data_IF_827363695189
#
_entry.id   IF_827363695189
#
_cell.length_a   1.000
_cell.length_b   1.000
_cell.length_c   1.000
_cell.angle_alpha   90.00
_cell.angle_beta   90.00
_cell.angle_gamma   90.00
#
_symmetry.space_group_name_H-M   'P 1'
#
loop_
_entity.id
_entity.type
_entity.pdbx_description
1 polymer ?
#
# COMPACT_ATOMS: atom_id res chain seq x y z
N UNK A 1 25.02 57.19 57.58
CA UNK A 1 23.61 56.50 57.85
C UNK A 1 24.05 55.26 56.17
N UNK A 2 23.23 54.31 56.38
CA UNK A 2 24.09 52.79 56.90
C UNK A 2 24.25 51.30 55.86
N UNK A 3 24.78 51.04 55.51
CA UNK A 3 24.59 49.33 55.14
C UNK A 3 24.02 48.72 55.52
N UNK A 4 23.16 47.98 54.97
CA UNK A 4 23.83 46.15 54.53
C UNK A 4 23.81 45.67 53.59
N UNK A 5 24.68 44.48 53.03
CA UNK A 5 24.84 42.84 53.17
C UNK A 5 23.65 42.42 52.56
N UNK A 6 23.63 41.53 51.46
CA UNK A 6 24.03 39.95 52.04
C UNK A 6 24.24 39.28 50.63
N UNK A 7 25.18 38.78 50.40
CA UNK A 7 25.68 37.11 49.99
C UNK A 7 25.70 36.56 48.23
N UNK A 8 26.57 36.23 48.00
CA UNK A 8 26.74 35.02 47.61
C UNK A 8 26.80 33.42 47.88
N UNK A 9 26.96 32.41 47.91
CA UNK A 9 27.37 31.51 46.95
C UNK A 9 26.13 30.58 46.27
N UNK A 10 26.87 29.46 45.62
CA UNK A 10 26.48 27.84 45.25
C UNK A 10 25.70 27.81 44.18
N UNK A 11 25.91 27.08 43.04
CA UNK A 11 26.30 25.96 42.62
C UNK A 11 25.56 24.61 42.53
N UNK A 12 25.39 23.94 41.67
CA UNK A 12 25.01 22.54 41.43
C UNK A 12 23.89 21.99 40.58
N UNK A 13 23.73 21.90 39.94
CA UNK A 13 23.60 20.48 39.30
C UNK A 13 22.05 20.14 38.76
N UNK A 14 21.14 19.91 37.31
CA UNK A 14 20.41 19.18 37.14
C UNK A 14 21.10 18.61 35.26
N UNK A 15 21.51 17.62 35.58
CA UNK A 15 21.61 16.79 34.48
C UNK A 15 21.07 17.05 32.98
N UNK A 16 21.69 17.26 32.27
CA UNK A 16 21.46 17.01 30.88
C UNK A 16 21.36 15.39 30.32
N UNK A 17 20.15 15.18 30.77
CA UNK A 17 20.36 13.20 29.61
C UNK A 17 20.33 13.44 28.27
N UNK A 18 21.41 13.01 28.25
CA UNK A 18 22.20 12.94 26.65
C UNK A 18 21.53 11.16 26.80
N UNK A 19 20.32 10.65 25.85
CA UNK A 19 20.76 10.06 25.80
C UNK A 19 21.32 9.37 24.43
N UNK A 20 22.67 8.63 24.35
CA UNK A 20 23.44 8.04 23.59
C UNK A 20 22.10 6.61 23.32
N UNK A 21 21.71 6.29 22.23
CA UNK A 21 21.10 5.36 21.44
C UNK A 21 22.23 4.93 21.02
N UNK A 22 23.14 3.81 22.21
CA UNK A 22 23.63 3.14 21.17
C UNK A 22 22.72 1.74 20.11
N UNK A 23 22.98 1.80 18.93
CA UNK A 23 22.52 1.32 18.37
C UNK A 23 23.65 -0.33 17.98
N UNK A 24 23.02 -1.42 19.12
CA UNK A 24 23.82 -2.92 18.67
C UNK A 24 23.14 -3.28 17.54
N UNK A 25 24.74 -3.59 16.86
CA UNK A 25 24.41 -4.64 15.56
C UNK A 25 24.42 -5.96 16.33
N UNK A 26 22.97 -6.67 15.96
CA UNK A 26 23.05 -7.86 16.17
C UNK A 26 23.34 -8.93 15.00
N UNK A 27 24.61 -8.86 14.64
CA UNK A 27 24.40 -9.98 13.78
C UNK A 27 24.08 -11.52 13.70
N UNK A 28 23.24 -11.70 12.43
CA UNK A 28 22.78 -13.30 12.53
C UNK A 28 23.50 -14.42 13.41
N UNK A 29 22.68 -15.08 13.65
CA UNK A 29 23.51 -16.53 14.46
C UNK A 29 23.96 -17.53 12.80
N UNK A 30 25.06 -17.88 13.26
CA UNK A 30 25.58 -18.90 11.96
C UNK A 30 24.61 -19.89 12.22
N UNK A 31 24.31 -20.72 11.14
CA UNK A 31 23.78 -22.05 11.18
C UNK A 31 24.81 -23.09 10.91
N UNK A 32 25.26 -23.63 11.70
CA UNK A 32 25.94 -24.82 11.60
C UNK A 32 25.31 -26.37 11.47
N UNK A 33 25.46 -26.35 10.27
CA UNK A 33 25.38 -28.04 9.88
C UNK A 33 25.39 -29.01 10.29
N UNK A 34 24.70 -30.58 10.81
CA UNK A 34 25.66 -31.43 11.50
C UNK A 34 25.63 -32.18 10.22
N UNK A 35 26.97 -33.24 10.35
CA UNK A 35 27.31 -34.10 9.39
C UNK A 35 26.47 -35.36 9.37
N UNK A 36 25.54 -35.59 8.19
CA UNK A 36 24.99 -37.37 8.12
C UNK A 36 25.49 -38.22 7.95
N UNK A 37 25.91 -39.42 8.55
CA UNK A 37 26.69 -40.70 8.10
C UNK A 37 26.28 -41.37 7.06
N UNK A 38 27.47 -41.20 5.60
CA UNK A 38 26.61 -41.50 4.95
C UNK A 38 26.48 -44.01 5.14
N UNK A 39 25.51 -44.59 4.65
CA UNK A 39 25.46 -45.91 5.20
C UNK A 39 25.09 -46.12 3.63
N UNK A 40 26.47 -47.17 3.63
CA UNK A 40 27.02 -47.75 2.20
C UNK A 40 25.45 -49.15 2.62
N UNK A 41 25.02 -49.47 1.30
CA UNK A 41 24.20 -50.92 1.38
C UNK A 41 24.09 -51.36 -0.11
N UNK A 42 25.46 -51.86 -0.99
CA UNK A 42 25.27 -53.14 -0.83
C UNK A 42 24.89 -53.48 -2.09
N UNK A 43 25.51 -53.94 -3.50
CA UNK A 43 25.69 -54.49 -4.62
C UNK A 43 24.60 -55.93 -4.69
N UNK A 44 23.27 -56.03 -5.17
CA UNK A 44 22.89 -57.38 -6.22
C UNK A 44 22.31 -57.13 -7.17
N UNK A 45 22.88 -57.76 -8.20
CA UNK A 45 22.25 -57.83 -9.60
C UNK A 45 21.34 -58.94 -9.48
N UNK A 46 20.11 -58.84 -10.39
CA UNK A 46 20.20 -59.97 -11.38
C UNK A 46 18.71 -59.52 -11.92
N UNK A 47 18.70 -60.15 -13.48
CA UNK A 47 17.45 -60.08 -14.14
C UNK A 47 16.47 -59.53 -14.64
N UNK A 48 16.81 -59.28 -16.08
CA UNK A 48 15.67 -58.64 -17.00
C UNK A 48 14.86 -59.26 -17.52
N UNK A 49 13.53 -58.78 -17.36
CA UNK A 49 11.91 -59.18 -17.74
C UNK A 49 11.55 -58.80 -18.42
N UNK A 50 11.62 -58.53 -19.78
CA UNK A 50 9.98 -58.64 -20.79
C UNK A 50 9.21 -57.03 -20.35
N UNK A 51 9.30 -56.26 -21.99
CA UNK A 51 8.87 -55.55 -22.05
C UNK A 51 7.41 -56.05 -23.07
N UNK A 52 6.43 -55.76 -22.61
CA UNK A 52 5.16 -56.39 -23.22
C UNK A 52 4.72 -55.46 -23.42
N UNK A 53 4.76 -54.96 -24.82
CA UNK A 53 3.68 -53.97 -24.68
C UNK A 53 2.40 -54.28 -25.28
N UNK A 54 1.53 -53.67 -24.46
CA UNK A 54 -0.04 -53.63 -24.65
C UNK A 54 -0.44 -51.84 -24.50
N UNK A 55 -0.85 -51.45 -25.35
CA UNK A 55 -0.85 -50.18 -25.00
C UNK A 55 -2.17 -50.09 -24.85
N UNK A 56 -2.43 -49.78 -23.34
CA UNK A 56 -4.22 -48.79 -23.53
C UNK A 56 -4.35 -47.75 -23.86
N UNK A 57 -5.67 -47.68 -24.53
CA UNK A 57 -5.83 -46.07 -25.47
C UNK A 57 -5.24 -45.53 -24.52
N UNK A 58 -4.81 -44.18 -24.54
CA UNK A 58 -4.21 -43.34 -23.71
C UNK A 58 -5.38 -42.40 -23.43
N UNK A 59 -6.05 -43.08 -22.47
CA UNK A 59 -7.19 -42.28 -21.54
C UNK A 59 -6.02 -40.82 -21.28
N UNK A 60 -6.30 -39.31 -21.82
CA UNK A 60 -5.99 -38.79 -21.25
C UNK A 60 -6.91 -37.92 -20.03
N UNK A 61 -6.09 -38.46 -18.96
CA UNK A 61 -6.23 -37.79 -17.67
C UNK A 61 -6.11 -36.32 -18.51
N UNK A 62 -7.08 -35.89 -18.37
CA UNK A 62 -7.11 -34.33 -18.57
C UNK A 62 -7.20 -33.78 -17.22
N UNK A 63 -6.32 -34.20 -16.53
CA UNK A 63 -5.54 -33.63 -15.11
C UNK A 63 -5.60 -31.94 -15.23
N UNK A 64 -7.09 -31.10 -15.14
CA UNK A 64 -7.01 -29.91 -15.45
C UNK A 64 -6.28 -29.16 -14.27
N UNK A 65 -4.87 -29.39 -15.01
CA UNK A 65 -3.71 -28.38 -14.20
C UNK A 65 -3.63 -27.25 -15.50
N UNK A 66 -4.13 -26.34 -15.07
CA UNK A 66 -4.58 -25.08 -15.96
C UNK A 66 -2.92 -24.68 -16.21
N UNK A 67 -2.24 -24.29 -17.00
CA UNK A 67 -0.89 -24.09 -17.41
C UNK A 67 -0.40 -22.88 -16.38
N UNK A 68 0.84 -22.26 -15.83
CA UNK A 68 1.97 -21.60 -15.05
C UNK A 68 0.81 -20.60 -15.50
N UNK A 69 0.75 -19.91 -15.88
CA UNK A 69 0.13 -18.56 -16.70
C UNK A 69 -1.71 -18.94 -16.30
N UNK A 70 -2.27 -19.27 -16.41
CA UNK A 70 -3.53 -19.67 -15.83
C UNK A 70 -3.53 -19.80 -14.06
N UNK A 71 -2.35 -20.84 -13.80
CA UNK A 71 -2.23 -21.20 -12.30
C UNK A 71 -2.23 -19.51 -11.93
N UNK A 72 -1.11 -18.86 -12.19
CA UNK A 72 -0.91 -17.55 -11.26
C UNK A 72 -2.06 -16.75 -11.68
N UNK A 73 -3.03 -16.42 -12.45
CA UNK A 73 -3.67 -16.03 -12.76
C UNK A 73 -4.99 -15.87 -12.00
N UNK A 74 -4.97 -17.58 -11.12
CA UNK A 74 -5.85 -17.92 -9.72
C UNK A 74 -5.36 -17.38 -8.67
N UNK A 75 -4.14 -17.75 -8.48
CA UNK A 75 -3.42 -16.98 -7.20
C UNK A 75 -3.95 -15.30 -6.85
N UNK A 76 -3.68 -14.87 -8.22
CA UNK A 76 -3.65 -13.64 -8.27
C UNK A 76 -5.09 -13.29 -7.82
N UNK A 77 -6.19 -13.43 -8.43
CA UNK A 77 -7.53 -13.64 -7.92
C UNK A 77 -8.15 -13.80 -6.29
N UNK A 78 -6.98 -15.44 -6.24
CA UNK A 78 -7.69 -15.22 -4.69
C UNK A 78 -7.03 -14.34 -3.56
N UNK A 79 -5.56 -13.96 -4.30
CA UNK A 79 -4.97 -12.70 -3.33
C UNK A 79 -5.66 -11.27 -3.83
N UNK A 80 -6.61 -11.16 -4.37
CA UNK A 80 -7.20 -9.71 -4.70
C UNK A 80 -7.59 -9.10 -3.49
N UNK A 81 -8.46 -9.59 -2.97
CA UNK A 81 -9.00 -9.30 -1.42
C UNK A 81 -8.09 -8.47 -0.79
N UNK A 82 -6.71 -8.81 -0.54
CA UNK A 82 -5.56 -7.84 0.15
C UNK A 82 -5.13 -6.86 -0.86
N UNK A 83 -5.25 -7.01 -2.12
CA UNK A 83 -4.33 -6.24 -2.92
C UNK A 83 -5.19 -5.14 -2.68
N UNK A 84 -6.57 -5.02 -2.79
CA UNK A 84 -7.68 -4.00 -2.94
C UNK A 84 -7.98 -3.57 -1.14
N UNK A 85 -6.83 -3.59 -0.29
CA UNK A 85 -7.65 -3.43 1.16
C UNK A 85 -6.66 -1.93 1.48
N UNK A 86 -5.50 -1.11 0.39
CA UNK A 86 -5.43 0.03 0.57
C UNK A 86 -6.90 0.87 -0.12
N UNK A 87 -6.87 0.21 -1.11
CA UNK A 87 -8.57 1.02 -1.69
C UNK A 87 -9.80 1.11 -0.95
N UNK A 88 -9.83 -0.05 -0.11
CA UNK A 88 -11.03 -0.06 0.75
C UNK A 88 -10.76 1.16 1.96
N UNK A 89 -9.29 1.18 2.41
CA UNK A 89 -9.16 1.81 3.69
C UNK A 89 -9.32 3.71 3.22
N UNK A 90 -9.02 3.38 1.88
CA UNK A 90 -9.09 5.36 1.55
C UNK A 90 -10.35 5.86 1.14
N UNK A 91 -11.09 4.56 0.87
CA UNK A 91 -12.64 4.45 0.75
C UNK A 91 -13.60 4.88 2.01
N UNK A 92 -13.02 4.13 2.86
CA UNK A 92 -13.70 4.52 4.23
C UNK A 92 -13.37 5.61 4.95
N UNK A 93 -12.06 5.69 4.89
CA UNK A 93 -11.58 7.36 5.23
C UNK A 93 -12.16 8.72 4.35
N UNK A 94 -12.85 8.25 3.08
CA UNK A 94 -13.89 9.66 2.57
C UNK A 94 -14.88 9.38 2.65
N UNK A 95 -15.41 8.29 3.15
CA UNK A 95 -16.85 7.99 3.60
C UNK A 95 -17.03 9.16 5.03
N UNK A 96 -15.91 8.95 5.86
CA UNK A 96 -16.10 9.55 7.42
C UNK A 96 -15.67 10.91 7.01
N UNK A 97 -14.61 11.90 6.21
CA UNK A 97 -15.18 13.28 5.71
C UNK A 97 -16.36 13.63 5.26
N UNK A 98 -16.78 12.57 4.30
CA UNK A 98 -18.56 13.13 3.59
C UNK A 98 -18.87 12.79 4.68
N UNK A 99 -19.11 12.36 5.28
CA UNK A 99 -20.31 12.26 6.63
C UNK A 99 -20.15 13.70 7.52
N UNK A 100 -19.26 14.07 7.85
CA UNK A 100 -18.73 15.13 8.71
C UNK A 100 -19.12 16.48 7.98
N UNK A 101 -18.51 16.06 6.27
CA UNK A 101 -19.16 17.49 5.67
C UNK A 101 -20.65 17.87 5.41
N UNK A 102 -21.14 16.54 5.38
CA UNK A 102 -23.13 16.70 5.09
C UNK A 102 -23.94 16.84 6.56
N UNK A 103 -22.99 17.30 7.31
CA UNK A 103 -23.78 16.87 8.92
C UNK A 103 -24.64 18.60 8.90
N UNK A 104 -25.46 18.26 8.55
CA UNK A 104 -26.36 19.60 8.57
C UNK A 104 -26.85 20.16 9.94
N UNK A 105 -26.62 19.50 11.38
CA UNK A 105 -26.58 20.03 12.44
C UNK A 105 -25.48 19.96 13.41
N UNK A 106 -24.40 20.10 12.51
CA UNK A 106 -22.58 20.58 12.99
C UNK A 106 -22.50 22.49 12.95
N UNK A 107 -22.06 22.90 14.03
CA UNK A 107 -21.37 24.24 14.04
C UNK A 107 -19.82 23.52 13.66
N UNK A 108 -19.42 24.16 12.48
CA UNK A 108 -18.10 23.77 11.61
C UNK A 108 -16.82 24.32 12.37
N UNK A 109 -15.82 24.36 13.17
CA UNK A 109 -15.43 24.78 13.43
C UNK A 109 -13.43 25.06 12.73
N UNK A 110 -12.38 25.62 13.35
CA UNK A 110 -11.28 25.48 12.49
C UNK A 110 -10.69 24.13 12.54
N UNK A 111 -10.90 23.24 13.97
CA UNK A 111 -10.54 22.08 14.21
C UNK A 111 -11.20 20.87 13.34
N UNK A 112 -12.52 21.17 13.26
CA UNK A 112 -13.06 20.20 12.10
C UNK A 112 -12.77 20.40 10.63
N UNK A 113 -11.65 21.68 10.22
CA UNK A 113 -11.26 21.90 8.80
C UNK A 113 -9.70 21.04 9.16
N UNK A 114 -9.53 21.17 10.32
CA UNK A 114 -7.98 20.31 10.15
C UNK A 114 -8.34 19.27 10.45
N UNK A 115 -9.22 18.45 10.90
CA UNK A 115 -9.73 16.81 10.61
C UNK A 115 -9.76 16.52 9.31
N UNK A 116 -10.59 17.04 8.66
CA UNK A 116 -11.15 16.68 7.27
C UNK A 116 -9.76 17.04 6.51
N UNK A 117 -9.16 17.91 6.49
CA UNK A 117 -7.69 17.95 5.57
C UNK A 117 -6.71 16.74 5.99
N UNK A 118 -6.84 16.94 7.44
CA UNK A 118 -5.70 14.81 7.77
C UNK A 118 -6.62 13.66 7.26
N UNK A 119 -7.80 13.72 7.29
CA UNK A 119 -8.93 12.37 6.60
C UNK A 119 -8.64 12.88 4.77
N UNK A 120 -8.32 13.60 4.01
CA UNK A 120 -7.69 14.00 2.69
C UNK A 120 -6.35 13.54 2.61
N UNK A 121 -5.75 13.70 3.55
CA UNK A 121 -4.05 13.57 3.51
C UNK A 121 -4.23 12.02 3.86
N UNK A 122 -4.58 11.68 4.60
CA UNK A 122 -4.73 9.99 5.15
C UNK A 122 -5.66 9.13 3.83
N UNK A 123 -6.01 9.71 3.32
CA UNK A 123 -7.07 8.58 2.23
C UNK A 123 -6.01 8.35 0.67
N UNK A 124 -5.32 9.60 0.97
CA UNK A 124 -4.55 10.44 -0.25
C UNK A 124 -2.91 9.59 -0.38
N UNK A 125 -2.66 9.17 0.83
CA UNK A 125 -1.23 8.78 1.25
C UNK A 125 -0.76 7.48 0.44
N UNK A 126 -1.73 6.93 0.10
CA UNK A 126 -1.17 5.60 -0.59
C UNK A 126 -1.27 5.81 -2.53
N UNK A 127 -1.38 7.47 -2.65
CA UNK A 127 -1.14 7.86 -4.00
C UNK A 127 -0.84 9.22 -4.53
N UNK A 128 -0.59 10.28 -3.57
CA UNK A 128 -0.34 11.45 -3.67
C UNK A 128 1.16 11.77 -3.11
N UNK A 129 1.73 11.69 -3.74
CA UNK A 129 3.04 12.44 -2.96
C UNK A 129 2.82 13.47 -2.03
N UNK A 130 3.21 13.31 -1.21
CA UNK A 130 3.16 14.41 0.24
C UNK A 130 4.04 15.14 -0.08
N UNK A 131 3.49 16.61 0.23
CA UNK A 131 5.24 17.60 0.56
C UNK A 131 6.22 16.51 1.65
N UNK A 132 6.70 15.39 1.19
CA UNK A 132 7.77 14.61 1.95
C UNK A 132 8.92 15.75 1.76
N UNK A 133 9.70 15.39 2.74
CA UNK A 133 11.21 15.82 2.97
C UNK A 133 12.11 15.39 1.45
N UNK A 134 13.12 16.19 1.28
CA UNK A 134 14.03 15.72 -0.07
C UNK A 134 14.55 14.67 -0.15
N UNK A 135 14.79 13.68 1.18
CA UNK A 135 15.13 12.09 0.85
C UNK A 135 14.06 11.32 0.11
N UNK A 136 12.83 11.39 0.36
CA UNK A 136 11.58 10.82 -0.63
C UNK A 136 11.41 10.97 -1.93
N UNK A 137 11.47 12.29 -2.18
CA UNK A 137 11.83 13.49 -3.23
C UNK A 137 12.70 12.59 -4.48
N UNK A 138 14.09 12.23 -3.49
CA UNK A 138 15.43 11.80 -4.20
C UNK A 138 14.87 10.07 -4.57
N UNK A 139 14.14 9.37 -4.06
CA UNK A 139 13.82 8.00 -4.02
C UNK A 139 12.90 7.87 -5.10
N UNK A 140 11.82 8.74 -5.12
CA UNK A 140 10.64 8.82 -6.07
C UNK A 140 11.46 9.01 -7.63
N UNK A 141 12.46 10.02 -7.60
CA UNK A 141 13.56 10.13 -8.89
C UNK A 141 14.40 8.85 -9.04
N UNK A 142 14.96 7.85 -8.04
CA UNK A 142 15.46 6.87 -8.03
C UNK A 142 14.40 5.85 -8.92
N UNK A 143 13.59 5.60 -9.22
CA UNK A 143 12.62 4.88 -9.40
C UNK A 143 12.16 3.71 -8.22
N UNK A 144 11.99 4.07 -7.54
CA UNK A 144 11.17 3.97 -6.75
C UNK A 144 9.62 4.02 -6.38
N UNK A 145 8.68 3.36 -6.32
CA UNK A 145 7.67 3.74 -6.81
C UNK A 145 6.87 4.02 -5.33
N UNK A 146 6.25 5.65 -5.77
CA UNK A 146 5.95 5.71 -3.93
C UNK A 146 4.48 5.51 -3.96
N UNK A 147 3.28 5.01 -4.72
CA UNK A 147 1.85 5.08 -5.13
C UNK A 147 1.92 3.63 -4.92
N UNK A 148 1.28 3.25 -3.79
CA UNK A 148 0.94 2.02 -3.56
C UNK A 148 -0.43 1.45 -4.52
N UNK A 149 -1.19 2.41 -5.09
CA UNK A 149 -2.00 1.89 -5.82
C UNK A 149 -1.30 1.75 -7.18
N UNK A 150 -0.19 2.36 -8.00
CA UNK A 150 0.62 1.82 -8.94
C UNK A 150 1.40 0.57 -9.17
N UNK A 151 2.01 -0.10 -7.83
CA UNK A 151 2.42 -1.03 -7.58
C UNK A 151 1.14 -2.15 -7.70
N UNK A 152 0.00 -1.77 -7.16
CA UNK A 152 -1.37 -2.69 -7.07
C UNK A 152 -1.42 -2.88 -9.04
N UNK A 153 -1.60 -2.01 -9.69
CA UNK A 153 -1.87 -1.98 -10.97
C UNK A 153 -0.71 -2.85 -12.13
N UNK A 154 0.31 -2.18 -11.73
CA UNK A 154 1.53 -3.53 -12.07
C UNK A 154 1.72 -4.47 -11.69
N UNK A 155 1.32 -5.21 -10.71
CA UNK A 155 1.20 -6.92 -10.18
C UNK A 155 0.30 -6.95 -10.61
N UNK A 156 -1.63 -6.55 -10.55
CA UNK A 156 -2.71 -7.28 -11.31
C UNK A 156 -1.94 -7.29 -13.23
N UNK A 157 -1.77 -6.60 -13.58
CA UNK A 157 -1.58 -5.94 -15.36
C UNK A 157 -0.03 -6.98 -15.64
N UNK A 158 0.58 -7.80 -14.35
CA UNK A 158 1.75 -8.08 -14.98
C UNK A 158 2.07 -9.38 -15.79
N UNK A 159 0.67 -9.98 -16.13
CA UNK A 159 0.76 -10.86 -16.99
C UNK A 159 -0.08 -10.86 -18.75
N UNK A 160 -0.49 -8.74 -18.53
CA UNK A 160 -0.57 -8.27 -19.85
C UNK A 160 0.74 -7.63 -20.53
N UNK A 161 -0.05 -7.68 -21.59
CA UNK A 161 1.03 -7.10 -22.73
C UNK A 161 1.32 -5.61 -22.74
N UNK A 162 2.30 -5.02 -22.56
CA UNK A 162 2.03 -3.63 -22.98
C UNK A 162 1.46 -2.36 -22.88
N UNK A 163 0.66 -3.01 -24.35
CA UNK A 163 -0.34 -2.74 -25.41
C UNK A 163 -1.94 -2.82 -25.02
N UNK A 164 -1.96 -3.49 -23.93
CA UNK A 164 -3.20 -4.52 -23.83
C UNK A 164 -3.89 -3.31 -23.13
N UNK A 165 -5.11 -3.06 -23.79
CA UNK A 165 -6.27 -1.64 -23.44
C UNK A 165 -6.84 -2.26 -22.28
N UNK A 166 -6.77 -2.95 -21.25
CA UNK A 166 -6.84 -3.37 -20.28
C UNK A 166 -6.06 -2.72 -19.06
N UNK A 167 -4.88 -2.93 -19.51
CA UNK A 167 -3.75 -2.17 -18.46
C UNK A 167 -3.86 -0.78 -19.09
N UNK A 168 -4.10 -0.54 -20.12
CA UNK A 168 -3.87 1.07 -20.44
C UNK A 168 -5.15 1.51 -19.78
N UNK A 169 -6.30 0.70 -19.42
CA UNK A 169 -7.47 1.28 -19.10
C UNK A 169 -7.50 1.72 -17.53
N UNK A 170 -6.51 0.88 -17.42
CA UNK A 170 -6.26 0.89 -15.32
C UNK A 170 -5.11 1.78 -15.17
N UNK A 171 -4.19 2.36 -15.62
CA UNK A 171 -3.32 3.10 -15.65
C UNK A 171 -3.75 4.45 -15.69
N UNK A 172 -4.51 4.30 -16.87
CA UNK A 172 -5.52 5.86 -16.93
C UNK A 172 -6.85 6.50 -16.10
N UNK A 173 -7.32 4.87 -15.29
CA UNK A 173 -8.23 5.19 -14.24
C UNK A 173 -6.76 5.35 -13.11
N UNK A 174 -6.13 5.33 -12.78
CA UNK A 174 -5.06 5.45 -11.47
C UNK A 174 -4.68 7.12 -11.58
N UNK A 175 -4.13 7.60 -13.20
CA UNK A 175 -3.90 9.10 -12.67
C UNK A 175 -5.17 9.96 -12.77
N UNK A 176 -6.13 9.27 -13.27
CA UNK A 176 -7.59 10.40 -12.72
C UNK A 176 -8.51 10.25 -11.46
N UNK A 177 -7.51 9.50 -10.74
CA UNK A 177 -7.98 9.10 -9.17
C UNK A 177 -6.81 9.93 -8.36
N UNK A 178 -5.60 10.00 -8.95
CA UNK A 178 -4.68 10.82 -8.17
C UNK A 178 -5.24 12.17 -8.90
N UNK A 179 -5.16 12.90 -9.70
CA UNK A 179 -5.97 14.13 -9.30
C UNK A 179 -6.86 14.42 -8.93
N UNK A 180 -8.10 13.56 -8.88
CA UNK A 180 -9.20 14.10 -7.79
C UNK A 180 -8.61 13.85 -6.22
N UNK A 181 -7.56 12.84 -5.58
CA UNK A 181 -7.64 13.42 -4.62
C UNK A 181 -6.43 14.53 -4.61
N UNK A 182 -5.98 15.03 -5.81
CA UNK A 182 -5.02 16.04 -5.41
C UNK A 182 -6.06 17.35 -5.48
N UNK A 183 -7.64 17.48 -5.68
CA UNK A 183 -8.81 18.42 -6.40
C UNK A 183 -9.15 18.36 -5.27
N UNK A 184 -9.43 17.19 -4.57
CA UNK A 184 -10.33 17.16 -2.79
C UNK A 184 -9.14 18.11 -2.07
N UNK A 185 -7.57 17.50 -2.12
CA UNK A 185 -6.42 18.05 -0.90
C UNK A 185 -6.40 19.94 -1.06
N UNK A 186 -6.65 20.45 -2.47
CA UNK A 186 -6.26 21.38 -2.73
C UNK A 186 -7.74 22.37 -2.14
N UNK A 187 -8.73 21.65 -2.39
CA UNK A 187 -10.29 22.52 -1.59
C UNK A 187 -10.42 22.71 -0.36
N UNK A 188 -9.63 21.75 0.23
CA UNK A 188 -9.75 22.22 1.44
C UNK A 188 -8.66 22.57 1.83
N UNK A 189 -7.98 23.43 1.51
CA UNK A 189 -7.31 24.42 1.97
C UNK A 189 -7.02 25.47 1.45
N UNK A 190 -8.75 25.58 0.30
CA UNK A 190 -8.63 27.39 -0.21
C UNK A 190 -10.24 27.70 0.27
N UNK A 191 -10.80 26.75 0.75
CA UNK A 191 -12.25 26.88 1.09
C UNK A 191 -12.65 27.61 2.55
N UNK A 192 -13.56 27.85 2.94
CA UNK A 192 -14.07 28.15 3.97
C UNK A 192 -15.13 27.40 4.29
N UNK A 193 -14.77 26.17 5.40
CA UNK A 193 -15.46 25.22 5.90
C UNK A 193 -16.53 25.62 6.60
N UNK A 194 -17.01 27.03 7.26
CA UNK A 194 -18.15 27.56 7.39
C UNK A 194 -19.19 27.50 6.79
N UNK A 195 -18.83 27.55 5.45
CA UNK A 195 -20.22 28.27 4.53
C UNK A 195 -20.73 26.95 3.64
N UNK A 196 -21.82 26.53 3.84
CA UNK A 196 -22.73 26.13 3.46
C UNK A 196 -22.20 25.62 1.90
N UNK A 197 -22.14 26.61 1.17
CA UNK A 197 -21.79 26.43 -0.14
C UNK A 197 -20.70 25.86 -0.51
N UNK A 198 -19.22 26.21 0.27
CA UNK A 198 -18.32 25.34 0.28
C UNK A 198 -18.33 24.41 1.05
N UNK A 199 -19.00 23.81 2.13
CA UNK A 199 -19.04 22.54 1.85
C UNK A 199 -19.54 21.48 1.46
N UNK A 200 -20.71 22.16 0.42
CA UNK A 200 -21.44 21.05 -0.55
C UNK A 200 -20.19 20.68 -1.53
N UNK A 201 -19.69 22.23 -2.23
CA UNK A 201 -18.44 21.94 -3.09
C UNK A 201 -17.28 20.64 -3.08
N UNK A 202 -16.77 21.19 -1.58
CA UNK A 202 -16.10 19.35 -1.22
C UNK A 202 -16.61 18.39 -1.46
N UNK A 203 -18.03 18.46 -0.80
CA UNK A 203 -18.98 17.39 -0.45
C UNK A 203 -18.82 16.23 -1.50
N UNK A 204 -19.36 17.31 -2.69
CA UNK A 204 -19.78 17.05 -3.88
C UNK A 204 -18.37 16.32 -4.48
N UNK A 205 -16.85 17.15 -4.55
CA UNK A 205 -15.90 16.32 -5.01
C UNK A 205 -15.23 15.10 -3.89
N UNK A 206 -15.35 15.03 -3.03
CA UNK A 206 -15.28 13.83 -2.39
C UNK A 206 -15.99 12.88 -2.71
N UNK A 207 -17.49 12.98 -3.35
CA UNK A 207 -18.51 12.04 -3.57
C UNK A 207 -17.78 11.33 -5.44
N UNK A 208 -17.53 12.58 -5.99
CA UNK A 208 -17.09 12.04 -7.33
C UNK A 208 -15.53 11.05 -7.17
N UNK A 209 -14.25 11.58 -6.18
CA UNK A 209 -13.29 10.78 -5.82
C UNK A 209 -13.58 9.45 -5.48
N UNK A 210 -14.82 9.21 -4.68
CA UNK A 210 -14.87 7.96 -4.76
C UNK A 210 -14.97 7.14 -5.86
N UNK A 211 -16.37 7.67 -6.65
CA UNK A 211 -16.78 6.98 -7.73
C UNK A 211 -15.64 7.19 -8.37
N UNK A 212 -14.39 7.50 -8.58
CA UNK A 212 -13.00 7.43 -9.43
C UNK A 212 -12.48 6.21 -8.44
N UNK A 213 -12.41 5.93 -6.95
CA UNK A 213 -11.89 4.81 -6.36
C UNK A 213 -12.53 3.45 -7.11
N UNK A 214 -14.11 3.43 -7.07
CA UNK A 214 -14.85 2.81 -7.79
C UNK A 214 -14.13 1.91 -8.84
N UNK A 215 -14.45 3.29 -9.82
CA UNK A 215 -13.87 2.39 -11.45
C UNK A 215 -12.37 2.26 -11.47
N UNK A 216 -11.67 2.75 -10.36
CA UNK A 216 -9.86 2.44 -10.00
C UNK A 216 -10.19 0.95 -9.75
N UNK A 217 -10.73 0.40 -8.72
CA UNK A 217 -10.88 -1.09 -8.39
C UNK A 217 -11.46 -1.73 -8.97
N UNK A 218 -12.25 -1.74 -10.02
CA UNK A 218 -13.18 -2.76 -11.00
C UNK A 218 -11.80 -2.60 -12.22
N UNK A 219 -11.25 -1.35 -12.34
CA UNK A 219 -10.11 -1.79 -13.40
C UNK A 219 -8.93 -2.53 -13.09
N UNK A 220 -8.91 -2.66 -11.40
CA UNK A 220 -7.67 -3.66 -11.01
C UNK A 220 -8.40 -5.31 -11.41
N UNK A 221 -9.78 -5.34 -11.21
CA UNK A 221 -10.29 -6.69 -11.26
C UNK A 221 -10.33 -7.05 -12.67
N UNK A 222 -10.80 -6.14 -13.56
CA UNK A 222 -10.60 -6.14 -15.16
C UNK A 222 -9.06 -6.84 -15.52
N UNK A 223 -8.15 -6.57 -14.99
CA UNK A 223 -6.98 -6.55 -14.85
C UNK A 223 -6.51 -8.16 -14.34
N UNK A 224 -7.48 -8.68 -13.17
CA UNK A 224 -6.89 -9.92 -12.55
C UNK A 224 -7.78 -10.94 -13.64
N UNK A 225 -8.90 -10.53 -13.97
CA UNK A 225 -9.98 -11.19 -14.76
C UNK A 225 -9.65 -11.50 -16.25
N UNK A 226 -8.71 -10.62 -16.94
CA UNK A 226 -8.35 -10.88 -18.42
C UNK A 226 -7.01 -11.65 -18.75
#
# INVERSE_FOLDING_TARGET
>A
MPLPILVSPISSFSAIFLSTVTARSSLPPKCTVPPSPFSILSRREIALLSFLALSPPASAIDIGISGPKNWLKEQKRKASKFLLAPVDASRQILRSAYLTLTNTDATYTDEDLEKIQQLFISAARDCVPQDRNSFVTFQAKSGVEVCTFRLIVKNAASLLGNKDPVKLKAEALLDNLTRSFTIIRGLASETNIQLASDRKKIADAVSDTMSDLDKFEQGIMDCLES
#
